data_IF_735175835247
#
_entry.id   IF_735175835247
#
_cell.length_a   1.000
_cell.length_b   1.000
_cell.length_c   1.000
_cell.angle_alpha   90.00
_cell.angle_beta   90.00
_cell.angle_gamma   90.00
#
_symmetry.space_group_name_H-M   'P 1'
#
loop_
_entity.id
_entity.type
_entity.pdbx_description
1 polymer ?
#
# COMPACT_ATOMS: atom_id res chain seq x y z
N UNK A 1 33.03 24.81 12.76
CA UNK A 1 32.72 24.44 12.06
C UNK A 1 30.99 24.30 12.15
N UNK A 2 29.68 24.93 11.66
CA UNK A 2 28.56 24.43 12.16
C UNK A 2 28.29 24.16 10.55
N UNK A 3 27.38 23.35 10.45
CA UNK A 3 26.58 22.42 9.70
C UNK A 3 25.39 23.67 10.02
N UNK A 4 25.36 23.89 8.43
CA UNK A 4 23.83 24.37 8.22
C UNK A 4 22.69 23.78 6.49
N UNK A 5 21.35 24.28 6.82
CA UNK A 5 20.67 23.21 5.85
C UNK A 5 20.86 24.33 4.52
N UNK A 6 21.00 23.33 3.53
CA UNK A 6 20.95 24.18 2.71
C UNK A 6 19.96 23.08 1.50
N UNK A 7 19.28 23.84 0.46
CA UNK A 7 18.17 23.27 -0.37
C UNK A 7 19.04 23.31 -1.67
N UNK A 8 19.20 21.73 -2.50
CA UNK A 8 19.28 20.77 -3.34
C UNK A 8 18.24 21.82 -4.82
N UNK A 9 18.67 22.70 -5.25
CA UNK A 9 18.30 23.36 -6.30
C UNK A 9 19.24 23.07 -7.71
N UNK A 10 18.62 23.23 -8.59
CA UNK A 10 19.28 23.28 -10.24
C UNK A 10 20.32 24.33 -10.06
N UNK A 11 20.45 25.30 -9.10
CA UNK A 11 21.72 26.25 -8.60
C UNK A 11 22.90 25.72 -8.26
N UNK A 12 22.45 24.21 -7.55
CA UNK A 12 23.51 23.26 -7.45
C UNK A 12 23.97 22.32 -8.47
N UNK A 13 24.90 22.57 -9.21
CA UNK A 13 25.79 22.03 -10.30
C UNK A 13 26.13 20.73 -9.79
N UNK A 14 25.38 19.57 -10.79
CA UNK A 14 25.93 18.70 -10.58
C UNK A 14 27.66 18.06 -10.60
N UNK A 15 28.56 17.17 -9.80
CA UNK A 15 29.45 17.43 -10.03
C UNK A 15 29.52 16.41 -11.17
N UNK A 16 30.35 16.58 -12.48
CA UNK A 16 30.31 15.64 -13.37
C UNK A 16 30.64 13.38 -13.26
N UNK A 17 31.82 13.51 -12.55
CA UNK A 17 31.97 12.23 -12.06
C UNK A 17 30.73 11.59 -11.18
N UNK A 18 30.18 12.51 -10.27
CA UNK A 18 29.38 11.40 -9.51
C UNK A 18 28.10 11.48 -10.67
N UNK A 19 27.61 12.54 -11.33
CA UNK A 19 26.44 12.30 -12.09
C UNK A 19 26.80 10.91 -13.16
N UNK A 20 27.67 10.46 -13.88
CA UNK A 20 28.07 9.89 -14.36
C UNK A 20 27.84 8.68 -13.86
N UNK A 21 28.53 8.07 -12.15
CA UNK A 21 28.34 7.01 -11.57
C UNK A 21 26.77 6.86 -11.43
N UNK A 22 26.17 7.97 -11.21
CA UNK A 22 24.56 8.06 -10.48
C UNK A 22 23.68 7.91 -11.67
N UNK A 23 24.12 8.51 -12.76
CA UNK A 23 23.13 8.16 -14.26
C UNK A 23 23.31 6.62 -14.76
N UNK A 24 24.54 6.02 -14.18
CA UNK A 24 24.92 4.41 -14.99
C UNK A 24 23.67 3.51 -13.94
N UNK A 25 23.61 3.93 -12.77
CA UNK A 25 23.16 3.10 -11.76
C UNK A 25 21.85 2.92 -11.90
N UNK A 26 21.10 4.82 -12.24
CA UNK A 26 19.88 4.59 -12.75
C UNK A 26 19.55 3.97 -13.87
N UNK A 27 20.11 4.40 -14.66
CA UNK A 27 19.56 3.73 -15.94
C UNK A 27 19.50 1.82 -15.93
N UNK A 28 20.76 1.22 -14.89
CA UNK A 28 20.62 -0.08 -14.86
C UNK A 28 19.23 -0.66 -14.07
N UNK A 29 18.62 0.33 -13.41
CA UNK A 29 17.49 0.08 -12.65
C UNK A 29 16.46 0.18 -13.51
N UNK A 30 16.40 1.25 -14.54
CA UNK A 30 15.20 1.16 -15.71
C UNK A 30 15.32 0.10 -16.54
N UNK A 31 16.11 -0.54 -16.98
CA UNK A 31 17.00 -1.46 -17.51
C UNK A 31 16.46 -2.83 -17.04
N UNK A 32 16.41 -3.19 -15.82
CA UNK A 32 15.55 -3.94 -15.12
C UNK A 32 14.34 -3.76 -14.80
N UNK A 33 13.60 -2.70 -14.42
CA UNK A 33 12.37 -2.69 -14.66
C UNK A 33 11.60 -3.01 -16.21
N UNK A 34 12.43 -2.79 -17.61
CA UNK A 34 11.63 -2.86 -18.39
C UNK A 34 11.68 -4.55 -18.26
N UNK A 35 13.38 -5.09 -17.89
CA UNK A 35 13.14 -6.57 -18.30
C UNK A 35 11.77 -7.31 -17.26
N UNK A 36 11.41 -6.92 -16.36
CA UNK A 36 10.16 -7.51 -15.14
C UNK A 36 8.74 -6.89 -16.41
N UNK A 37 8.61 -6.45 -17.71
CA UNK A 37 8.29 -5.78 -18.37
C UNK A 37 7.11 -4.65 -17.76
N UNK A 38 7.73 -3.77 -16.83
CA UNK A 38 7.63 -2.17 -16.77
C UNK A 38 7.49 -1.26 -17.60
N UNK A 39 6.78 -0.41 -17.71
CA UNK A 39 7.02 0.39 -18.86
C UNK A 39 7.39 2.07 -17.82
N UNK A 40 8.40 2.27 -16.83
CA UNK A 40 8.71 3.18 -16.04
C UNK A 40 8.00 4.71 -16.32
N UNK A 41 8.77 5.10 -17.40
CA UNK A 41 7.91 6.65 -18.19
C UNK A 41 6.29 6.45 -18.41
N UNK A 42 5.43 5.37 -18.70
CA UNK A 42 4.58 5.29 -18.84
C UNK A 42 3.69 5.52 -17.86
N UNK A 43 2.23 6.76 -18.29
CA UNK A 43 1.49 7.43 -17.30
C UNK A 43 0.71 6.55 -16.99
N UNK A 44 0.24 6.04 -15.90
CA UNK A 44 -0.50 5.27 -15.27
C UNK A 44 -1.68 6.04 -15.22
N UNK A 45 -1.93 7.35 -14.63
CA UNK A 45 -3.14 7.99 -14.06
C UNK A 45 -2.46 9.33 -13.26
N UNK A 46 -3.79 9.92 -14.35
CA UNK A 46 -3.91 11.80 -13.79
C UNK A 46 -4.84 11.72 -12.27
N UNK A 47 -3.99 12.29 -11.52
CA UNK A 47 -5.03 12.83 -10.24
C UNK A 47 -5.86 13.86 -10.07
N UNK A 48 -6.66 14.31 -9.90
CA UNK A 48 -7.54 15.33 -9.96
C UNK A 48 -6.69 16.32 -9.14
N UNK A 49 -7.25 17.90 -9.00
CA UNK A 49 -6.56 19.09 -8.53
C UNK A 49 -7.18 18.61 -7.05
N UNK A 50 -6.26 18.40 -5.72
CA UNK A 50 -6.77 18.28 -4.42
C UNK A 50 -6.74 17.18 -4.13
N UNK A 51 -6.68 15.96 -5.28
CA UNK A 51 -6.00 14.52 -4.73
C UNK A 51 -4.58 14.13 -4.30
N UNK A 52 -4.48 13.86 -2.73
CA UNK A 52 -3.35 14.33 -2.34
C UNK A 52 -2.95 12.63 -1.85
N UNK A 53 -2.06 11.35 -2.61
CA UNK A 53 -2.01 10.27 -2.49
C UNK A 53 -0.81 10.22 -1.03
N UNK A 54 -0.80 10.92 0.15
CA UNK A 54 0.22 10.42 1.19
C UNK A 54 1.06 9.61 1.82
N UNK A 55 2.06 9.02 1.05
CA UNK A 55 3.09 7.68 1.35
C UNK A 55 3.84 8.41 2.34
N UNK A 56 3.89 9.40 2.48
CA UNK A 56 5.13 9.91 3.99
C UNK A 56 5.14 9.15 5.08
N UNK A 57 6.29 8.62 5.43
CA UNK A 57 7.00 7.35 6.41
C UNK A 57 5.60 7.53 7.30
N UNK A 58 6.28 8.78 7.89
CA UNK A 58 4.98 9.23 9.66
C UNK A 58 3.69 8.63 9.27
N UNK A 59 3.47 8.98 7.75
CA UNK A 59 1.90 9.26 7.91
C UNK A 59 1.25 8.10 7.91
N UNK A 60 1.89 6.81 6.90
CA UNK A 60 1.42 5.49 6.37
C UNK A 60 1.78 4.78 7.70
N UNK A 61 2.37 4.60 8.86
CA UNK A 61 2.73 4.25 9.73
C UNK A 61 2.48 4.60 11.01
N UNK A 62 1.00 5.61 10.74
CA UNK A 62 0.49 6.04 12.05
C UNK A 62 -1.18 6.44 11.78
N UNK A 63 -1.60 6.29 10.29
CA UNK A 63 -3.04 6.65 10.14
C UNK A 63 -2.81 5.93 8.80
N UNK A 64 -4.17 5.64 8.55
CA UNK A 64 -4.82 5.34 7.35
C UNK A 64 -4.94 6.87 6.60
N UNK A 65 -4.15 6.21 5.53
CA UNK A 65 -3.64 7.68 4.73
C UNK A 65 -4.54 7.53 3.30
N UNK A 66 -4.97 8.47 2.80
CA UNK A 66 -5.69 8.23 1.34
C UNK A 66 -4.92 7.05 0.05
N UNK A 67 -3.70 7.36 0.08
CA UNK A 67 -2.61 6.15 -0.58
C UNK A 67 -3.08 4.83 -0.40
N UNK A 68 -2.55 4.63 1.38
CA UNK A 68 -3.20 3.39 1.77
C UNK A 68 -4.69 2.93 2.05
N UNK A 69 -5.86 3.61 1.89
CA UNK A 69 -7.12 3.21 1.46
C UNK A 69 -6.87 2.75 0.11
N UNK A 70 -6.38 3.70 -0.73
CA UNK A 70 -6.75 3.36 -2.00
C UNK A 70 -5.76 1.87 -2.89
N UNK A 71 -4.67 1.64 -2.06
CA UNK A 71 -4.28 0.45 -1.90
C UNK A 71 -5.17 -0.89 -1.46
N UNK A 72 -5.55 -0.75 -0.30
CA UNK A 72 -6.62 -1.05 -0.08
C UNK A 72 -7.97 -1.54 -0.62
N UNK A 73 -8.45 -0.80 -1.38
CA UNK A 73 -9.27 -0.28 -2.79
C UNK A 73 -9.12 -1.62 -4.00
N UNK A 74 -7.91 -1.37 -4.36
CA UNK A 74 -7.58 -1.66 -5.45
C UNK A 74 -7.13 -3.21 -5.31
N UNK A 75 -6.86 -4.09 -3.97
CA UNK A 75 -7.11 -5.11 -3.71
C UNK A 75 -7.94 -5.94 -3.80
N UNK A 76 -8.91 -4.87 -2.92
CA UNK A 76 -10.64 -5.18 -3.42
C UNK A 76 -10.73 -5.54 -4.59
N UNK A 77 -10.82 -3.99 -5.53
CA UNK A 77 -11.57 -4.95 -6.66
C UNK A 77 -10.86 -5.89 -7.58
N UNK A 78 -9.49 -6.20 -7.47
CA UNK A 78 -8.70 -7.44 -7.81
C UNK A 78 -9.69 -8.84 -7.55
N UNK A 79 -10.17 -8.69 -5.91
CA UNK A 79 -10.06 -9.87 -5.68
C UNK A 79 -12.08 -9.99 -5.30
N UNK A 80 -12.42 -9.33 -6.18
CA UNK A 80 -13.92 -8.87 -5.91
C UNK A 80 -15.02 -10.26 -6.19
N UNK A 81 -14.18 -11.06 -7.32
CA UNK A 81 -14.85 -12.55 -7.70
C UNK A 81 -15.32 -13.03 -6.32
N UNK A 82 -14.06 -13.03 -5.38
CA UNK A 82 -13.81 -13.99 -4.14
C UNK A 82 -14.52 -13.26 -3.13
N UNK A 83 -15.83 -11.91 -3.25
CA UNK A 83 -16.36 -11.37 -2.16
C UNK A 83 -15.63 -10.75 -1.64
N UNK A 84 -14.38 -10.15 -1.58
CA UNK A 84 -13.55 -9.54 -0.16
C UNK A 84 -14.64 -8.31 -0.07
N UNK A 85 -14.66 -7.98 1.22
CA UNK A 85 -14.95 -6.98 1.80
C UNK A 85 -14.63 -6.00 2.72
N UNK A 86 -13.02 -5.94 2.90
CA UNK A 86 -12.41 -5.08 3.83
C UNK A 86 -10.69 -5.84 3.52
N UNK A 87 -10.44 -4.48 3.24
CA UNK A 87 -8.61 -4.42 2.60
C UNK A 87 -7.92 -4.43 3.70
N UNK A 88 -6.82 -4.90 4.22
CA UNK A 88 -5.77 -4.23 4.90
C UNK A 88 -4.36 -4.33 4.22
N UNK A 89 -3.85 -3.96 4.52
CA UNK A 89 -2.12 -3.59 4.78
C UNK A 89 -1.80 -3.05 5.97
N UNK A 90 -0.23 -3.68 5.80
CA UNK A 90 0.66 -2.65 6.40
C UNK A 90 1.36 -1.63 6.36
N UNK A 91 2.12 -0.61 6.93
CA UNK A 91 2.17 0.87 6.06
C UNK A 91 3.69 0.59 6.06
N UNK A 92 4.71 -0.46 6.25
CA UNK A 92 5.73 -0.93 5.71
C UNK A 92 6.22 -0.98 4.68
N UNK A 93 4.69 -1.60 3.64
CA UNK A 93 4.61 -1.87 2.52
C UNK A 93 4.91 -0.48 1.21
N UNK A 94 4.34 0.83 2.12
CA UNK A 94 4.63 1.70 1.59
C UNK A 94 6.07 2.64 1.60
N UNK A 95 6.99 3.09 0.42
CA UNK A 95 8.23 3.04 0.33
C UNK A 95 8.93 4.34 0.12
N UNK A 96 7.52 5.47 -0.78
CA UNK A 96 7.77 6.60 -0.92
C UNK A 96 8.35 7.97 -0.54
N UNK A 97 8.02 7.48 0.47
CA UNK A 97 7.94 9.01 2.00
C UNK A 97 7.97 10.56 0.98
N UNK A 98 6.72 10.35 0.48
CA UNK A 98 6.42 11.47 -0.40
C UNK A 98 5.06 11.22 -0.79
N UNK A 99 4.45 12.70 -1.47
CA UNK A 99 3.09 12.82 -1.24
C UNK A 99 3.05 12.99 -2.87
N UNK A 100 2.30 11.27 -3.80
CA UNK A 100 1.90 11.27 -5.16
C UNK A 100 0.80 12.79 -5.57
N UNK A 101 0.96 12.99 -6.44
CA UNK A 101 -0.09 14.18 -6.59
C UNK A 101 0.27 14.46 -8.55
N UNK A 102 -0.79 14.88 -9.10
CA UNK A 102 -0.79 14.78 -10.52
C UNK A 102 -0.71 13.89 -11.38
N UNK A 103 0.42 14.12 -12.14
CA UNK A 103 0.79 12.62 -13.17
C UNK A 103 1.34 11.75 -12.39
N UNK A 104 0.97 10.54 -12.14
CA UNK A 104 1.34 9.25 -11.67
C UNK A 104 1.95 8.04 -12.54
N UNK A 105 3.39 8.33 -12.58
CA UNK A 105 3.69 7.09 -14.05
C UNK A 105 4.04 5.81 -13.14
N UNK A 106 4.14 4.73 -13.78
CA UNK A 106 4.41 3.56 -13.62
C UNK A 106 6.08 3.34 -12.49
N UNK A 107 7.14 4.16 -12.58
CA UNK A 107 7.89 4.26 -11.99
C UNK A 107 7.33 5.19 -10.07
N UNK A 108 6.55 6.22 -10.42
CA UNK A 108 5.98 6.58 -9.17
C UNK A 108 5.56 5.04 -8.31
N UNK A 109 4.90 4.34 -8.87
CA UNK A 109 3.91 3.31 -8.04
C UNK A 109 5.18 2.66 -7.87
N UNK A 110 6.19 1.59 -8.61
CA UNK A 110 7.28 0.82 -8.49
C UNK A 110 8.26 1.47 -7.12
N UNK A 111 8.10 2.76 -6.98
CA UNK A 111 8.99 3.48 -5.67
C UNK A 111 8.16 3.20 -4.34
N UNK A 112 7.03 3.31 -4.91
CA UNK A 112 5.93 3.77 -3.57
C UNK A 112 5.39 1.99 -2.86
N UNK A 113 5.27 0.84 -3.79
CA UNK A 113 5.52 -0.57 -3.40
C UNK A 113 6.49 -1.46 -4.15
N UNK A 114 7.45 -1.39 -3.61
CA UNK A 114 8.66 -2.10 -4.74
C UNK A 114 9.25 -3.28 -4.40
N UNK A 115 8.11 -3.77 -3.59
CA UNK A 115 7.85 -5.57 -3.55
C UNK A 115 6.98 -6.05 -4.28
N UNK A 116 7.10 -7.37 -4.51
CA UNK A 116 6.65 -8.53 -5.25
C UNK A 116 5.39 -9.10 -4.46
N UNK A 117 5.10 -8.47 -3.38
CA UNK A 117 4.07 -9.02 -2.38
C UNK A 117 2.82 -9.18 -3.27
N UNK A 118 2.50 -10.32 -3.35
CA UNK A 118 1.66 -10.97 -3.49
C UNK A 118 -0.04 -11.20 -3.34
N UNK A 119 -1.29 -10.31 -4.01
CA UNK A 119 -2.62 -10.13 -2.86
C UNK A 119 -3.39 -12.03 -2.87
N UNK A 120 -3.98 -11.81 -2.00
CA UNK A 120 -4.55 -13.07 -1.70
C UNK A 120 -6.07 -11.96 -0.76
N UNK A 121 -6.78 -13.54 -1.04
CA UNK A 121 -8.18 -13.49 -0.85
C UNK A 121 -8.25 -14.12 0.63
N UNK A 122 -8.85 -13.99 1.56
CA UNK A 122 -8.68 -14.98 3.17
C UNK A 122 -10.45 -14.61 3.70
N UNK A 123 -10.87 -16.12 4.06
CA UNK A 123 -11.87 -15.80 4.81
C UNK A 123 -11.11 -15.47 6.58
N UNK A 124 -11.70 -14.92 7.07
CA UNK A 124 -11.54 -14.52 8.30
C UNK A 124 -12.70 -14.68 9.21
N UNK A 125 -12.33 -15.11 10.28
CA UNK A 125 -13.33 -15.37 11.66
C UNK A 125 -13.33 -13.80 12.30
N UNK A 126 -14.30 -12.95 12.55
CA UNK A 126 -14.59 -11.61 12.79
C UNK A 126 -13.82 -11.38 14.17
N UNK A 127 -13.89 -11.91 15.35
CA UNK A 127 -13.06 -11.92 16.20
C UNK A 127 -11.71 -11.75 15.93
N UNK A 128 -10.76 -12.84 15.07
CA UNK A 128 -9.53 -12.75 14.58
C UNK A 128 -9.24 -11.38 13.85
N UNK A 129 -10.13 -10.93 13.28
CA UNK A 129 -9.83 -10.02 12.34
C UNK A 129 -9.89 -8.83 12.89
N UNK A 130 -10.53 -8.53 14.06
CA UNK A 130 -10.61 -7.61 15.39
C UNK A 130 -9.43 -7.85 15.80
N UNK A 131 -8.92 -8.48 16.25
CA UNK A 131 -7.84 -9.00 16.94
C UNK A 131 -6.33 -8.39 15.82
N UNK A 132 -6.51 -8.47 15.27
CA UNK A 132 -5.51 -8.28 13.56
C UNK A 132 -5.48 -6.59 13.50
N UNK A 133 -6.87 -6.52 13.62
CA UNK A 133 -6.48 -5.05 13.59
C UNK A 133 -5.63 -3.80 14.29
N UNK A 134 -6.26 -4.32 15.72
CA UNK A 134 -5.89 -4.08 17.14
C UNK A 134 -4.67 -4.32 17.15
N UNK A 135 -4.36 -5.01 16.96
CA UNK A 135 -2.88 -5.04 17.27
C UNK A 135 -2.01 -4.69 16.27
N UNK A 136 -2.67 -4.38 15.04
CA UNK A 136 -2.16 -3.36 13.78
C UNK A 136 -2.31 -1.74 14.14
N UNK A 137 -3.44 -1.52 14.49
CA UNK A 137 -3.27 -0.09 15.19
C UNK A 137 -2.32 0.07 16.27
N UNK A 138 -2.40 -0.64 17.12
CA UNK A 138 -1.55 -0.16 18.26
C UNK A 138 0.44 0.09 17.96
N UNK A 139 0.34 -0.63 16.91
CA UNK A 139 1.79 -0.27 16.23
C UNK A 139 2.15 0.69 16.06
N UNK A 140 1.73 2.13 16.41
CA UNK A 140 1.48 3.35 15.50
C UNK A 140 3.21 3.82 15.31
N UNK A 141 3.70 4.01 14.59
CA UNK A 141 4.89 4.82 14.07
C UNK A 141 5.83 3.52 13.55
N UNK A 142 5.42 1.99 13.82
CA UNK A 142 5.92 1.16 13.42
C UNK A 142 5.37 0.62 11.41
N UNK A 143 6.73 0.13 10.99
CA UNK A 143 5.86 -0.70 9.74
C UNK A 143 4.84 -1.74 9.42
N UNK A 144 4.51 -2.24 11.01
CA UNK A 144 3.46 -3.48 11.03
C UNK A 144 2.39 -2.47 11.52
N UNK A 145 2.45 -1.23 11.37
CA UNK A 145 0.52 -0.18 11.47
C UNK A 145 -0.41 -0.68 10.39
N UNK A 146 -1.22 -1.21 11.11
CA UNK A 146 -2.30 -1.38 9.94
C UNK A 146 -3.35 -0.74 9.42
N UNK A 147 -2.94 -0.14 8.35
CA UNK A 147 -4.29 0.50 7.45
C UNK A 147 -4.86 -0.24 7.24
N UNK A 148 -6.40 0.42 7.02
CA UNK A 148 -7.18 -0.82 6.82
C UNK A 148 -8.56 0.49 5.87
N UNK A 149 -9.16 -0.59 5.30
CA UNK A 149 -11.16 0.04 4.30
C UNK A 149 -11.95 -0.82 4.57
N UNK A 150 -13.04 -0.20 4.72
CA UNK A 150 -14.26 -0.63 5.25
C UNK A 150 -15.06 -1.26 6.69
N UNK A 151 -14.38 -1.03 7.36
CA UNK A 151 -14.43 -1.35 8.91
C UNK A 151 -13.92 0.05 9.62
N UNK A 152 -14.84 -0.22 10.61
CA UNK A 152 -14.32 1.26 12.03
C UNK A 152 -14.04 0.81 13.19
N UNK A 153 -13.54 1.89 14.21
CA UNK A 153 -13.29 2.23 15.63
C UNK A 153 -12.76 3.12 15.96
N UNK A 154 -13.91 3.65 17.07
CA UNK A 154 -14.17 4.85 17.73
C UNK A 154 -13.35 4.80 19.17
N UNK A 155 -13.01 3.48 19.57
CA UNK A 155 -12.80 3.70 20.98
C UNK A 155 -10.80 2.88 20.96
N UNK A 156 -10.47 2.74 20.03
CA UNK A 156 -8.84 2.60 19.59
C UNK A 156 -9.10 1.04 19.74
N UNK A 157 -9.60 0.45 18.95
CA UNK A 157 -9.18 -1.03 18.62
C UNK A 157 -9.96 -1.74 19.58
N UNK A 158 -10.77 -1.17 20.75
CA UNK A 158 -11.80 -2.31 21.85
C UNK A 158 -12.92 -2.89 21.17
N UNK A 159 -13.37 -1.89 19.91
CA UNK A 159 -14.64 -2.42 19.03
C UNK A 159 -14.29 -2.23 18.00
N UNK A 160 -14.78 -3.04 16.76
CA UNK A 160 -14.50 -3.06 15.37
C UNK A 160 -16.07 -2.97 14.77
N UNK A 161 -16.32 -2.39 14.10
CA UNK A 161 -17.35 -2.37 13.14
C UNK A 161 -17.52 -2.51 12.03
N UNK A 162 -18.29 -3.35 11.50
CA UNK A 162 -18.88 -3.32 9.89
C UNK A 162 -20.20 -3.28 9.37
N UNK A 163 -20.06 -1.71 8.57
CA UNK A 163 -21.61 -1.71 8.85
C UNK A 163 -22.34 -1.88 9.81
N UNK A 164 -21.70 -1.03 10.52
CA UNK A 164 -22.25 -0.81 12.53
C UNK A 164 -22.26 -1.98 12.78
N UNK A 165 -21.72 -3.37 12.95
CA UNK A 165 -22.07 -4.63 13.22
C UNK A 165 -20.71 -4.33 14.19
N UNK A 166 -20.89 -4.52 15.09
CA UNK A 166 -19.39 -5.51 16.02
C UNK A 166 -18.98 -6.72 15.25
N UNK A 167 -18.12 -7.07 14.76
CA UNK A 167 -17.35 -7.55 14.65
C UNK A 167 -16.16 -8.44 15.27
N UNK A 168 -15.90 -7.71 16.65
CA UNK A 168 -14.88 -8.30 17.75
C UNK A 168 -15.38 -9.41 18.59
N UNK A 169 -16.68 -10.10 18.57
CA UNK A 169 -17.71 -10.93 19.43
C UNK A 169 -18.53 -11.75 18.19
N UNK A 170 -18.08 -11.80 16.77
CA UNK A 170 -18.62 -12.45 15.93
C UNK A 170 -17.68 -13.54 15.85
N UNK A 171 -18.54 -14.45 15.39
CA UNK A 171 -18.52 -16.01 14.94
C UNK A 171 -18.90 -16.64 13.28
N UNK A 172 -18.77 -15.27 12.75
CA UNK A 172 -18.66 -15.13 11.44
C UNK A 172 -17.62 -14.84 10.63
N UNK A 173 -17.56 -15.49 9.83
CA UNK A 173 -16.51 -14.86 8.97
C UNK A 173 -16.60 -13.64 7.77
N UNK A 174 -15.60 -13.12 7.83
CA UNK A 174 -15.50 -12.00 6.36
C UNK A 174 -14.17 -12.57 5.50
N UNK A 175 -14.54 -12.20 4.36
CA UNK A 175 -13.65 -11.82 3.48
C UNK A 175 -12.80 -10.76 3.24
N UNK A 176 -11.44 -10.92 3.46
CA UNK A 176 -9.97 -10.09 3.05
C UNK A 176 -9.41 -10.13 1.86
N UNK A 177 -9.13 -8.97 1.64
CA UNK A 177 -8.66 -8.64 0.67
C UNK A 177 -7.24 -7.98 1.62
N UNK A 178 -6.05 -8.77 1.36
CA UNK A 178 -4.54 -8.54 1.99
C UNK A 178 -3.54 -8.82 0.85
N UNK A 179 -2.06 -8.92 1.66
CA UNK A 179 -0.96 -9.25 1.16
C UNK A 179 -0.48 -10.38 1.66
N UNK A 180 -0.09 -11.70 0.82
CA UNK A 180 0.57 -12.82 1.37
C UNK A 180 1.70 -12.08 2.82
N UNK A 181 2.30 -11.21 2.52
CA UNK A 181 3.16 -10.83 3.63
C UNK A 181 2.31 -10.61 5.24
N UNK A 182 1.43 -9.56 4.87
CA UNK A 182 0.28 -9.48 5.58
C UNK A 182 -0.14 -10.84 6.46
N UNK A 183 -0.51 -11.46 5.77
CA UNK A 183 -1.48 -12.67 5.83
C UNK A 183 -0.08 -14.03 6.84
N UNK A 184 1.29 -14.00 6.15
CA UNK A 184 1.90 -14.83 6.87
C UNK A 184 2.95 -14.12 7.75
N UNK A 185 3.01 -12.76 8.44
CA UNK A 185 3.31 -12.14 9.41
C UNK A 185 2.37 -11.71 10.71
N UNK A 186 1.59 -12.15 10.88
CA UNK A 186 0.18 -11.54 10.96
C UNK A 186 -0.83 -13.05 12.02
N UNK A 187 -1.33 -12.49 12.59
CA UNK A 187 -2.19 -13.54 13.22
C UNK A 187 -2.85 -14.38 11.90
N UNK A 188 -3.24 -13.61 10.88
CA UNK A 188 -3.60 -14.43 9.80
C UNK A 188 -2.81 -15.79 8.94
N UNK A 189 -2.14 -15.81 9.50
CA UNK A 189 -1.80 -17.65 9.19
C UNK A 189 -1.87 -18.75 10.17
N UNK A 190 -3.28 -18.42 10.75
CA UNK A 190 -3.85 -19.29 11.63
C UNK A 190 -4.61 -20.34 10.70
N UNK A 191 -4.73 -21.29 11.31
CA UNK A 191 -5.41 -22.74 10.90
C UNK A 191 -7.15 -22.31 10.55
N UNK A 192 -7.38 -20.87 11.90
CA UNK A 192 -8.82 -20.83 11.29
C UNK A 192 -8.97 -19.84 10.34
N UNK A 193 -8.35 -19.48 9.52
CA UNK A 193 -8.30 -18.70 8.39
C UNK A 193 -8.45 -19.21 7.39
N UNK A 194 -8.76 -19.19 6.21
CA UNK A 194 -8.91 -19.99 5.08
C UNK A 194 -8.56 -18.99 3.27
N UNK A 195 -7.14 -19.69 3.07
CA UNK A 195 -7.13 -18.68 1.89
C UNK A 195 -8.16 -19.39 0.71
N UNK A 196 -8.42 -18.33 0.42
CA UNK A 196 -10.02 -17.94 -0.63
C UNK A 196 -8.89 -18.01 -2.12
N UNK A 197 -8.26 -17.50 -2.16
CA UNK A 197 -7.51 -17.23 -3.74
C UNK A 197 -6.43 -16.77 -3.99
N UNK A 198 -5.41 -17.15 -3.78
CA UNK A 198 -3.78 -16.11 -4.37
C UNK A 198 -4.13 -16.01 -5.79
N UNK A 199 -3.48 -14.62 -5.76
CA UNK A 199 -4.16 -14.01 -7.31
C UNK A 199 -2.53 -14.10 -7.95
N UNK A 200 -1.92 -14.49 -7.88
CA UNK A 200 -0.14 -14.42 -8.68
C UNK A 200 -0.06 -12.76 -8.82
N UNK A 201 -0.70 -12.00 -8.54
CA UNK A 201 -0.75 -10.93 -8.73
C UNK A 201 -0.29 -9.28 -8.02
N UNK A 202 0.55 -9.14 -7.89
CA UNK A 202 1.54 -8.09 -6.89
C UNK A 202 0.51 -7.13 -6.79
N UNK A 203 0.45 -6.47 -5.17
CA UNK A 203 -0.22 -5.14 -4.76
C UNK A 203 0.47 -3.97 -5.69
N UNK A 204 1.33 -3.70 -6.31
CA UNK A 204 1.71 -2.94 -7.25
C UNK A 204 1.69 -2.71 -8.62
N UNK A 205 1.16 -4.31 -8.79
CA UNK A 205 0.19 -4.39 -10.15
C UNK A 205 -1.42 -4.02 -10.26
N UNK A 206 -1.83 -4.26 -9.34
CA UNK A 206 -2.93 -4.03 -8.43
C UNK A 206 -3.25 -2.75 -8.19
N UNK A 207 -2.54 -2.28 -7.94
CA UNK A 207 -2.48 -0.62 -7.60
C UNK A 207 -2.68 0.17 -9.04
N UNK A 208 -1.75 0.15 -9.78
CA UNK A 208 -1.72 0.61 -11.34
C UNK A 208 -2.68 0.38 -11.87
N UNK A 209 -3.41 -0.90 -12.12
CA UNK A 209 -4.93 -1.51 -12.60
C UNK A 209 -6.01 -0.23 -11.93
N UNK A 210 -6.13 -0.01 -10.90
CA UNK A 210 -7.36 0.40 -10.12
C UNK A 210 -7.05 2.06 -10.19
N UNK A 211 -5.12 2.24 -10.39
CA UNK A 211 -5.64 4.02 -10.81
C UNK A 211 -5.82 4.44 -11.90
N UNK A 212 -5.42 3.39 -12.95
CA UNK A 212 -5.56 3.69 -14.07
C UNK A 212 -7.50 3.48 -14.48
N UNK A 213 -8.00 2.94 -13.87
CA UNK A 213 -9.68 2.91 -13.82
C UNK A 213 -10.12 4.26 -12.98
N UNK A 214 -9.81 4.59 -12.18
CA UNK A 214 -10.55 5.39 -11.14
C UNK A 214 -9.78 6.74 -11.27
N UNK A 215 -8.84 7.15 -11.98
CA UNK A 215 -8.12 8.44 -12.27
C UNK A 215 -7.20 8.15 -13.74
N UNK A 216 -8.02 8.05 -15.01
CA UNK A 216 -7.44 7.72 -16.24
C UNK A 216 -6.66 8.44 -16.30
N UNK A 217 -5.35 7.69 -17.05
CA UNK A 217 -4.39 8.71 -17.92
C UNK A 217 -4.54 9.99 -18.62
N UNK A 218 -3.97 10.84 -18.34
CA UNK A 218 -3.98 12.12 -19.22
C UNK A 218 -2.87 11.42 -20.50
#
# INVERSE_FOLDING_TARGET
>A
IYSTLAQVTSEVPEEENTALVANYWFNLGIQGFKALGYEPNEIVSCLPIGIDLDGRSGSVRSYTTLLTATICESMLQLTATNRTIIGIINGGTVRIDDILRETITQYDILRTLPFGNQVVALSVPGHLLAQVLTNGISLKGNGMFMAYTRVETLDGGKTWLFNGTDISKSDLYYNVATTAYVRDFTQLNSTYVTTLYDTNITQTRSLMEYLAIKYPPC
#
